data_IF_863747239283
#
_entry.id   IF_863747239283
#
_cell.length_a   1.000
_cell.length_b   1.000
_cell.length_c   1.000
_cell.angle_alpha   90.00
_cell.angle_beta   90.00
_cell.angle_gamma   90.00
#
_symmetry.space_group_name_H-M   'P 1'
#
loop_
_entity.id
_entity.type
_entity.pdbx_description
1 polymer ?
#
# COMPACT_ATOMS: atom_id res chain seq x y z
N UNK A 1 -2.69 -8.91 -27.15
CA UNK A 1 -2.09 -8.84 -25.21
C UNK A 1 -2.70 -8.51 -24.52
N UNK A 2 -3.64 -9.16 -23.43
CA UNK A 2 -4.50 -8.90 -22.58
C UNK A 2 -4.40 -7.86 -21.99
N UNK A 3 -4.85 -6.20 -21.47
CA UNK A 3 -4.54 -5.17 -21.03
C UNK A 3 -4.18 -6.10 -19.37
N UNK A 4 -3.45 -4.99 -18.40
CA UNK A 4 -3.36 -5.03 -17.43
C UNK A 4 -4.02 -4.95 -16.60
N UNK A 5 -5.00 -4.21 -17.13
CA UNK A 5 -6.46 -3.53 -16.32
C UNK A 5 -7.53 -4.83 -16.40
N UNK A 6 -7.37 -5.55 -17.42
CA UNK A 6 -8.36 -6.48 -17.65
C UNK A 6 -7.51 -7.59 -16.41
N UNK A 7 -6.72 -7.70 -16.11
CA UNK A 7 -5.92 -8.94 -15.41
C UNK A 7 -6.20 -8.08 -14.11
N UNK A 8 -5.95 -6.92 -13.51
CA UNK A 8 -6.20 -6.44 -12.21
C UNK A 8 -8.01 -6.87 -12.21
N UNK A 9 -8.70 -6.23 -13.04
CA UNK A 9 -10.52 -6.98 -12.70
C UNK A 9 -10.74 -8.49 -12.13
N UNK A 10 -9.70 -8.97 -13.08
CA UNK A 10 -9.62 -10.93 -12.64
C UNK A 10 -9.51 -10.86 -11.07
N UNK A 11 -8.58 -9.98 -10.40
CA UNK A 11 -7.94 -10.27 -9.16
C UNK A 11 -8.97 -9.40 -8.38
N UNK A 12 -10.10 -9.53 -7.93
CA UNK A 12 -10.14 -8.40 -7.00
C UNK A 12 -10.07 -9.01 -5.54
N UNK A 13 -9.65 -10.33 -5.61
CA UNK A 13 -9.66 -10.76 -4.34
C UNK A 13 -8.17 -11.34 -4.28
N UNK A 14 -7.14 -11.48 -2.95
CA UNK A 14 -6.11 -12.08 -2.52
C UNK A 14 -6.35 -12.71 -0.93
N UNK A 15 -6.04 -14.26 -0.98
CA UNK A 15 -6.22 -14.50 0.34
C UNK A 15 -4.72 -14.85 0.50
N UNK A 16 -4.43 -14.62 1.80
CA UNK A 16 -3.05 -15.44 1.84
C UNK A 16 -2.74 -16.16 3.57
N UNK A 17 -2.45 -16.77 4.74
CA UNK A 17 -2.45 -17.10 5.60
C UNK A 17 -3.90 -16.68 6.56
N UNK A 18 -3.17 -15.36 7.17
CA UNK A 18 -4.01 -14.34 7.86
C UNK A 18 -4.86 -13.25 7.37
N UNK A 19 -4.37 -13.08 6.23
CA UNK A 19 -5.39 -11.99 5.39
C UNK A 19 -6.03 -12.37 4.38
N UNK A 20 -7.27 -11.73 4.10
CA UNK A 20 -8.21 -11.05 3.39
C UNK A 20 -7.77 -9.71 2.26
N UNK A 21 -7.15 -9.83 1.35
CA UNK A 21 -7.18 -8.85 0.53
C UNK A 21 -8.52 -8.44 -0.39
N UNK A 22 -9.39 -7.70 -0.07
CA UNK A 22 -10.52 -7.36 -0.88
C UNK A 22 -11.23 -6.17 -1.12
N UNK A 23 -11.97 -5.62 -2.09
CA UNK A 23 -12.20 -4.53 -1.87
C UNK A 23 -12.85 -3.51 -0.77
N UNK A 24 -12.17 -2.00 -1.00
CA UNK A 24 -12.91 -1.39 0.03
C UNK A 24 -14.61 -1.16 -0.31
N UNK A 25 -15.24 -0.98 0.60
CA UNK A 25 -16.57 -0.36 1.02
C UNK A 25 -16.95 0.63 1.68
N UNK A 26 -18.08 1.17 1.67
CA UNK A 26 -18.43 2.07 2.57
C UNK A 26 -18.54 1.95 3.85
N UNK A 27 -18.97 0.36 4.02
CA UNK A 27 -18.97 -0.04 5.20
C UNK A 27 -17.60 -0.06 6.02
N UNK A 28 -16.98 -0.15 5.39
CA UNK A 28 -15.33 0.14 5.77
C UNK A 28 -14.91 1.30 6.81
N UNK A 29 -16.23 2.28 6.62
CA UNK A 29 -15.50 3.89 6.80
C UNK A 29 -15.55 3.62 8.37
N UNK A 30 -15.71 3.05 9.26
CA UNK A 30 -15.99 3.69 10.38
C UNK A 30 -14.80 2.58 11.01
N UNK A 31 -14.16 1.01 10.66
CA UNK A 31 -12.68 1.07 11.00
C UNK A 31 -11.50 1.75 9.93
N UNK A 32 -11.87 2.05 9.05
CA UNK A 32 -10.56 2.94 8.26
C UNK A 32 -10.80 4.33 9.13
N UNK A 33 -11.68 5.20 9.78
CA UNK A 33 -11.37 6.23 10.28
C UNK A 33 -10.85 6.12 11.54
N UNK A 34 -10.87 4.49 12.50
CA UNK A 34 -10.20 4.79 13.59
C UNK A 34 -8.65 5.02 13.78
N UNK A 35 -7.86 4.40 12.45
CA UNK A 35 -6.62 4.70 12.19
C UNK A 35 -5.83 5.81 11.70
N UNK A 36 -7.00 6.43 10.52
CA UNK A 36 -7.16 7.65 9.67
C UNK A 36 -7.64 8.64 10.27
N UNK A 37 -8.03 8.81 11.66
CA UNK A 37 -8.19 10.07 12.55
C UNK A 37 -7.29 9.70 13.72
N UNK A 38 -6.03 8.96 13.38
CA UNK A 38 -4.89 8.85 14.72
C UNK A 38 -4.03 9.57 13.85
N UNK A 39 -3.57 10.79 14.63
CA UNK A 39 -1.93 11.53 14.32
C UNK A 39 -0.91 10.40 13.94
N UNK A 40 -0.58 9.77 15.15
CA UNK A 40 0.55 8.31 15.09
C UNK A 40 0.55 7.95 13.73
N UNK A 41 -0.68 6.74 13.44
CA UNK A 41 -0.94 5.89 12.38
C UNK A 41 -0.88 6.89 11.23
N UNK A 42 -0.92 8.07 11.00
CA UNK A 42 -1.10 8.42 9.43
C UNK A 42 0.09 9.67 9.75
N UNK A 43 0.94 9.67 10.53
CA UNK A 43 2.46 10.51 10.29
C UNK A 43 3.07 10.83 9.58
N UNK A 44 3.40 9.88 8.45
CA UNK A 44 3.69 9.54 7.12
C UNK A 44 3.15 9.61 6.21
N UNK A 45 2.57 9.18 5.97
CA UNK A 45 1.01 8.79 4.94
C UNK A 45 0.32 10.04 4.75
N UNK A 46 -1.28 10.39 4.67
CA UNK A 46 -1.77 10.53 4.35
C UNK A 46 -2.06 12.27 5.56
N UNK A 47 -3.30 13.24 5.17
CA UNK A 47 -3.77 14.18 6.00
C UNK A 47 -4.61 13.27 6.96
N UNK A 48 -4.22 13.78 8.35
CA UNK A 48 -4.89 13.05 9.58
C UNK A 48 -6.47 13.50 9.27
N UNK A 49 -7.39 12.72 9.13
CA UNK A 49 -8.61 12.83 8.84
C UNK A 49 -9.57 13.22 10.01
N UNK A 50 -10.52 14.34 9.92
CA UNK A 50 -11.04 15.21 10.93
C UNK A 50 -12.49 14.61 11.08
N UNK A 51 -13.15 13.67 10.50
CA UNK A 51 -14.59 13.18 10.36
C UNK A 51 -14.56 11.95 9.78
N UNK A 52 -15.81 10.96 10.01
CA UNK A 52 -16.22 10.07 9.63
C UNK A 52 -16.52 10.10 8.03
N UNK A 53 -17.36 11.17 7.72
CA UNK A 53 -17.84 12.05 6.80
C UNK A 53 -16.48 12.24 5.51
N UNK A 54 -16.10 12.75 6.09
CA UNK A 54 -14.34 12.88 5.40
C UNK A 54 -13.55 11.44 5.02
N UNK A 55 -13.69 10.76 5.86
CA UNK A 55 -13.38 8.98 5.81
C UNK A 55 -14.17 8.43 4.33
N UNK A 56 -15.90 8.61 4.61
CA UNK A 56 -16.28 7.85 3.66
C UNK A 56 -16.02 8.66 2.29
N UNK A 57 -16.12 9.75 1.77
CA UNK A 57 -16.26 11.10 1.30
C UNK A 57 -14.48 10.57 0.28
N UNK A 58 -13.18 10.04 1.27
CA UNK A 58 -11.61 9.63 0.41
C UNK A 58 -12.29 7.97 0.29
N UNK A 59 -12.90 6.88 1.05
CA UNK A 59 -13.35 5.92 0.46
C UNK A 59 -13.88 6.03 -1.12
N UNK A 60 -14.77 7.01 -1.85
CA UNK A 60 -15.33 7.03 -2.35
C UNK A 60 -14.59 7.47 -3.23
N UNK A 61 -14.19 8.56 -3.45
CA UNK A 61 -12.88 8.98 -4.28
C UNK A 61 -11.68 8.58 -4.88
N UNK A 62 -10.89 7.40 -3.72
CA UNK A 62 -9.57 7.01 -3.88
C UNK A 62 -9.96 5.47 -3.92
N UNK A 63 -11.19 4.65 -3.50
CA UNK A 63 -11.09 3.27 -3.90
C UNK A 63 -12.19 2.84 -4.77
N UNK A 64 -13.44 3.36 -3.79
CA UNK A 64 -14.72 3.21 -5.11
C UNK A 64 -14.75 3.95 -6.87
N UNK A 65 -13.96 4.78 -7.13
CA UNK A 65 -13.64 5.45 -8.10
C UNK A 65 -12.94 4.54 -8.98
N UNK A 66 -12.07 4.21 -8.47
CA UNK A 66 -11.11 3.81 -8.92
C UNK A 66 -10.41 2.49 -8.77
N UNK A 67 -11.26 1.13 -8.49
CA UNK A 67 -11.19 0.11 -7.58
C UNK A 67 -9.68 -1.19 -8.17
N UNK A 68 -9.36 -0.71 -9.67
CA UNK A 68 -8.59 -1.62 -9.97
C UNK A 68 -6.95 -1.72 -9.07
N UNK A 69 -6.43 -2.83 -8.47
CA UNK A 69 -5.15 -2.89 -7.87
C UNK A 69 -5.17 -1.48 -6.20
N UNK A 70 -6.26 -1.64 -5.97
CA UNK A 70 -6.55 -1.51 -4.51
C UNK A 70 -7.40 -2.37 -3.71
N UNK A 71 -6.87 -2.80 -2.70
CA UNK A 71 -7.87 -3.72 -2.08
C UNK A 71 -7.73 -3.03 0.20
N UNK A 72 -8.52 -3.55 0.83
CA UNK A 72 -8.81 -3.42 1.85
C UNK A 72 -8.07 -4.56 2.52
N UNK A 73 -7.22 -4.53 3.74
CA UNK A 73 -6.82 -5.83 4.56
C UNK A 73 -7.53 -6.24 5.37
N UNK A 74 -8.16 -7.52 5.27
CA UNK A 74 -8.90 -7.96 6.40
C UNK A 74 -8.51 -8.83 7.02
N UNK A 75 -8.65 -9.09 8.47
CA UNK A 75 -8.10 -10.47 9.19
C UNK A 75 -9.32 -11.33 9.12
N UNK A 76 -8.79 -13.10 8.30
CA UNK A 76 -9.14 -14.05 8.16
C UNK A 76 -10.23 -14.48 9.86
N UNK A 77 -9.26 -14.25 10.68
CA UNK A 77 -10.09 -14.55 12.06
C UNK A 77 -10.74 -14.16 12.28
N UNK A 78 -11.23 -13.03 11.80
CA UNK A 78 -13.02 -11.70 13.06
C UNK A 78 -13.42 -11.35 11.55
N UNK A 79 -12.94 -11.07 10.75
CA UNK A 79 -13.31 -10.18 9.72
C UNK A 79 -12.93 -8.79 9.88
N UNK A 80 -11.88 -8.33 10.64
CA UNK A 80 -11.90 -6.80 10.96
C UNK A 80 -11.09 -6.33 10.14
N UNK A 81 -11.79 -4.97 9.25
CA UNK A 81 -10.87 -4.41 8.61
C UNK A 81 -9.77 -3.41 9.12
N UNK A 82 -8.59 -3.37 8.77
CA UNK A 82 -7.41 -3.58 9.20
C UNK A 82 -6.33 -2.14 8.83
N UNK A 83 -6.87 -1.79 7.61
CA UNK A 83 -5.83 -0.78 6.39
C UNK A 83 -6.20 -1.38 5.16
N UNK A 84 -5.31 -0.81 4.13
CA UNK A 84 -5.30 -0.66 2.92
C UNK A 84 -3.72 -1.04 2.28
N UNK A 85 -3.74 -1.79 1.04
CA UNK A 85 -2.59 -1.79 0.11
C UNK A 85 -3.01 -1.68 -1.01
N UNK A 86 -2.39 -0.76 -2.19
CA UNK A 86 -2.52 -0.45 -3.95
C UNK A 86 -1.49 -0.79 -4.06
N UNK A 87 -1.36 -0.34 -5.65
CA UNK A 87 -0.93 -0.47 -6.59
C UNK A 87 -1.12 1.06 -7.21
N UNK A 88 -0.56 2.12 -7.23
CA UNK A 88 -1.01 3.39 -7.69
C UNK A 88 0.11 3.91 -8.59
N UNK A 89 0.35 4.92 -9.53
CA UNK A 89 0.89 5.56 -10.66
C UNK A 89 1.62 4.38 -11.41
N UNK A 90 0.45 3.29 -11.98
CA UNK A 90 0.49 2.20 -12.68
C UNK A 90 0.68 2.54 -14.02
N UNK A 91 1.86 2.74 -14.74
CA UNK A 91 1.86 2.87 -16.60
C UNK A 91 1.79 2.05 -17.03
N UNK A 92 0.79 1.26 -17.79
CA UNK A 92 0.06 0.41 -18.91
C UNK A 92 1.38 0.14 -19.74
N UNK A 93 2.20 0.91 -20.01
CA UNK A 93 3.44 0.44 -20.97
C UNK A 93 4.32 -0.41 -20.85
N UNK A 94 4.69 0.69 -19.57
CA UNK A 94 6.04 -0.07 -18.84
C UNK A 94 6.10 -0.93 -18.09
N UNK A 95 4.65 -1.27 -17.96
CA UNK A 95 3.94 -2.25 -16.95
C UNK A 95 4.98 -1.99 -15.23
N UNK A 96 4.73 -1.22 -15.12
CA UNK A 96 5.43 -0.25 -13.65
C UNK A 96 4.38 -0.10 -12.93
N UNK A 97 4.73 -0.09 -11.61
CA UNK A 97 3.54 0.52 -10.59
C UNK A 97 4.59 1.04 -9.26
N UNK A 98 3.81 1.52 -8.72
CA UNK A 98 4.64 1.88 -6.78
C UNK A 98 3.38 1.43 -5.97
N UNK A 99 3.91 0.88 -4.78
CA UNK A 99 3.45 -0.37 -3.98
C UNK A 99 3.14 1.16 -2.64
N UNK A 100 1.82 1.02 -1.71
CA UNK A 100 1.78 1.73 -1.19
C UNK A 100 1.14 0.94 0.32
N UNK A 101 0.81 0.98 1.05
CA UNK A 101 0.29 0.49 2.52
C UNK A 101 0.07 1.31 3.74
N UNK A 102 -0.53 1.09 4.23
CA UNK A 102 -1.04 1.27 5.66
C UNK A 102 -2.18 0.21 6.62
N UNK A 103 -1.37 0.26 7.90
CA UNK A 103 -2.35 -0.90 8.49
C UNK A 103 -2.43 -0.04 10.23
N UNK A 104 -3.74 -0.27 10.52
CA UNK A 104 -4.32 0.34 11.87
C UNK A 104 -2.75 -0.26 12.83
N UNK A 105 -1.98 0.93 13.84
CA UNK A 105 -1.39 0.67 14.53
C UNK A 105 -1.59 -0.13 15.61
N UNK A 106 -2.73 -0.77 16.13
CA UNK A 106 -3.10 -1.78 17.04
C UNK A 106 -2.62 -2.97 16.65
N UNK A 107 -2.06 -3.27 15.41
CA UNK A 107 -1.75 -4.90 14.23
C UNK A 107 -0.46 -4.44 13.58
N UNK A 108 0.29 -3.39 14.53
CA UNK A 108 1.92 -3.12 13.77
C UNK A 108 2.80 -4.50 14.67
N UNK A 109 3.86 -4.72 14.09
CA UNK A 109 4.82 -5.62 14.29
C UNK A 109 4.36 -7.22 14.69
N UNK A 110 3.63 -7.01 13.45
CA UNK A 110 2.40 -8.49 13.58
C UNK A 110 3.23 -9.27 12.24
N UNK A 111 4.20 -8.65 11.24
CA UNK A 111 4.33 -8.81 10.11
C UNK A 111 3.19 -8.95 9.02
N UNK A 112 1.91 -8.65 9.25
CA UNK A 112 0.83 -8.48 8.47
C UNK A 112 0.94 -7.60 7.23
N UNK A 113 2.35 -6.62 7.35
CA UNK A 113 2.27 -4.88 6.82
C UNK A 113 3.44 -6.17 5.13
N UNK A 114 3.81 -6.94 5.63
CA UNK A 114 5.02 -7.62 4.79
C UNK A 114 4.37 -8.75 4.05
N UNK A 115 3.56 -9.62 4.90
CA UNK A 115 2.23 -10.56 4.00
C UNK A 115 1.41 -9.67 3.00
N UNK A 116 0.95 -8.55 3.68
CA UNK A 116 0.03 -8.31 2.43
C UNK A 116 0.71 -7.80 1.69
N UNK A 117 2.11 -7.47 1.66
CA UNK A 117 3.05 -6.75 0.39
C UNK A 117 3.57 -7.74 -0.74
N UNK A 118 3.74 -8.94 -0.01
CA UNK A 118 4.30 -10.21 -0.72
C UNK A 118 3.38 -10.55 -1.17
N UNK A 119 1.99 -10.94 -1.02
CA UNK A 119 0.94 -11.34 -1.60
C UNK A 119 0.30 -10.38 -3.05
N UNK A 120 0.37 -8.55 -2.63
CA UNK A 120 0.39 -8.24 -3.96
C UNK A 120 1.50 -8.16 -5.07
N UNK A 121 2.74 -7.99 -4.42
CA UNK A 121 4.06 -8.24 -5.22
C UNK A 121 3.79 -9.58 -5.95
N UNK A 122 3.94 -10.84 -5.19
CA UNK A 122 3.44 -12.40 -6.01
C UNK A 122 2.48 -11.78 -7.41
N UNK A 123 0.95 -11.30 -6.57
CA UNK A 123 0.42 -10.84 -8.15
C UNK A 123 0.93 -9.57 -8.96
N UNK A 124 1.44 -8.78 -8.18
CA UNK A 124 1.73 -8.13 -9.71
C UNK A 124 2.90 -8.57 -10.88
N UNK A 125 4.12 -9.75 -10.75
CA UNK A 125 4.81 -10.61 -11.25
C UNK A 125 4.20 -11.36 -12.05
N UNK A 126 3.79 -12.37 -11.15
CA UNK A 126 2.97 -13.31 -11.55
C UNK A 126 1.64 -13.34 -12.72
N UNK A 127 1.02 -12.86 -12.20
CA UNK A 127 -0.82 -13.00 -12.67
C UNK A 127 -0.72 -11.50 -13.53
N UNK A 128 -0.39 -10.12 -12.92
CA UNK A 128 -0.57 -8.80 -14.31
C UNK A 128 0.84 -8.78 -14.63
N UNK A 129 1.91 -9.84 -14.67
CA UNK A 129 2.74 -9.40 -15.56
C UNK A 129 3.56 -8.21 -15.58
N UNK A 130 3.64 -7.72 -14.78
CA UNK A 130 4.22 -5.91 -14.14
C UNK A 130 5.67 -6.73 -14.34
N UNK A 131 6.76 -5.05 -15.11
CA UNK A 131 7.90 -5.26 -15.15
C UNK A 131 8.93 -4.83 -14.14
N UNK A 132 8.13 -3.85 -13.24
CA UNK A 132 8.55 -3.05 -12.12
C UNK A 132 7.88 -2.59 -10.80
N UNK A 133 8.45 -2.88 -9.34
CA UNK A 133 7.62 -2.44 -8.70
C UNK A 133 8.36 -1.58 -7.96
N UNK A 134 8.03 -0.11 -7.54
CA UNK A 134 8.50 0.86 -6.59
C UNK A 134 8.15 1.32 -5.15
N UNK A 135 8.20 1.48 -4.19
CA UNK A 135 8.09 1.57 -3.03
C UNK A 135 9.02 3.09 -2.62
N UNK A 136 8.51 3.50 -1.23
CA UNK A 136 9.25 5.04 -0.69
C UNK A 136 8.53 5.49 0.91
N UNK A 137 9.15 5.97 1.77
CA UNK A 137 8.78 5.91 2.74
C UNK A 137 9.93 7.31 3.34
N UNK A 138 9.36 8.02 4.04
CA UNK A 138 10.12 8.96 4.76
C UNK A 138 11.54 8.27 5.62
N UNK A 139 12.22 9.44 5.65
CA UNK A 139 13.63 8.88 5.97
C UNK A 139 13.47 8.43 7.30
N UNK A 140 12.11 9.04 8.16
CA UNK A 140 11.68 8.87 9.74
C UNK A 140 10.97 8.12 9.85
N UNK A 141 10.47 7.01 9.17
CA UNK A 141 9.54 5.50 9.36
C UNK A 141 10.29 4.53 8.96
N UNK A 142 11.64 4.38 9.28
CA UNK A 142 12.23 3.17 8.96
C UNK A 142 11.69 1.49 9.19
N UNK A 143 10.14 1.49 10.11
CA UNK A 143 9.41 0.67 9.72
C UNK A 143 8.91 -0.14 8.59
N UNK A 144 8.64 0.90 7.79
CA UNK A 144 8.20 1.20 6.18
C UNK A 144 9.23 0.52 5.57
N UNK A 145 10.60 1.05 5.81
CA UNK A 145 11.64 0.13 4.96
C UNK A 145 12.05 -0.89 5.67
N UNK A 146 11.82 -1.90 6.18
CA UNK A 146 12.13 -2.94 6.67
C UNK A 146 10.85 -3.95 6.23
N UNK A 147 9.53 -3.44 5.98
CA UNK A 147 8.61 -4.35 5.50
C UNK A 147 8.88 -4.29 3.72
N UNK A 148 9.48 -3.15 3.34
CA UNK A 148 9.69 -3.31 1.96
C UNK A 148 11.03 -3.94 1.61
N UNK A 149 11.84 -4.34 2.53
CA UNK A 149 12.85 -5.38 2.63
C UNK A 149 12.85 -6.61 3.12
N UNK A 150 12.13 -6.90 3.60
CA UNK A 150 11.46 -8.23 4.22
C UNK A 150 10.20 -8.58 3.18
N UNK A 151 9.89 -7.65 2.32
CA UNK A 151 9.07 -8.39 0.93
C UNK A 151 10.16 -8.42 -0.48
N UNK A 152 11.12 -8.49 -0.33
CA UNK A 152 12.38 -8.89 -1.21
C UNK A 152 12.66 -7.59 -2.09
N UNK A 153 12.17 -6.07 -1.85
CA UNK A 153 12.13 -5.24 -2.00
C UNK A 153 14.05 -4.48 -2.23
N UNK A 154 14.55 -4.14 -2.98
CA UNK A 154 16.01 -3.76 -2.67
C UNK A 154 15.79 -1.57 -2.52
N UNK A 155 16.84 -1.58 -1.45
CA UNK A 155 17.23 0.04 -1.64
C UNK A 155 17.58 0.87 -2.99
N UNK A 156 17.35 1.78 -3.28
CA UNK A 156 17.71 2.56 -4.33
C UNK A 156 18.51 3.66 -3.99
N UNK A 157 18.03 4.85 -3.72
CA UNK A 157 18.30 5.98 -3.17
C UNK A 157 17.38 6.75 -2.03
N UNK A 158 18.29 7.30 -1.54
CA UNK A 158 17.53 9.00 -1.02
C UNK A 158 17.25 9.87 -1.84
N UNK A 159 15.85 10.52 -1.87
CA UNK A 159 16.13 11.70 -2.39
C UNK A 159 16.00 13.10 -1.47
N UNK A 160 16.75 13.58 -0.79
CA UNK A 160 16.78 14.81 0.08
C UNK A 160 16.17 15.71 -0.46
N UNK A 161 15.14 16.34 0.35
CA UNK A 161 14.46 17.56 -0.18
C UNK A 161 13.34 17.40 -1.28
N UNK A 162 12.91 15.84 -0.67
CA UNK A 162 11.91 15.51 -1.50
C UNK A 162 10.26 15.72 -1.65
N UNK A 163 10.35 16.91 0.16
CA UNK A 163 8.82 17.76 0.34
C UNK A 163 8.68 18.17 1.46
N UNK A 164 8.48 19.47 1.67
CA UNK A 164 8.08 19.78 2.66
C UNK A 164 6.58 19.00 3.46
N UNK A 165 6.90 19.22 4.88
CA UNK A 165 6.59 17.80 5.73
C UNK A 165 4.63 18.86 5.89
N UNK A 166 3.79 17.70 5.68
CA UNK A 166 2.54 18.70 5.85
C UNK A 166 2.28 18.50 7.33
N UNK A 167 2.83 18.09 8.33
CA UNK A 167 2.12 18.07 9.61
C UNK A 167 3.19 18.93 11.09
N UNK A 168 4.61 18.67 10.18
CA UNK A 168 5.57 19.91 11.11
C UNK A 168 6.03 20.98 10.14
N UNK A 169 5.39 22.02 10.31
CA UNK A 169 6.22 23.32 9.80
C UNK A 169 7.22 23.60 9.31
N UNK A 170 8.23 23.98 8.38
CA UNK A 170 9.36 24.15 8.06
C UNK A 170 10.16 22.47 8.15
N UNK A 171 9.74 21.47 8.25
CA UNK A 171 10.54 20.17 8.33
C UNK A 171 10.53 19.88 6.95
N UNK A 172 11.60 19.41 6.37
CA UNK A 172 11.71 19.31 4.69
C UNK A 172 12.13 17.44 4.92
N UNK A 173 11.27 16.88 4.02
CA UNK A 173 11.13 15.99 4.16
C UNK A 173 12.19 14.59 2.71
N UNK A 174 13.10 14.01 3.65
CA UNK A 174 14.35 12.87 2.76
C UNK A 174 13.37 11.75 2.70
N UNK A 175 12.97 10.91 1.29
CA UNK A 175 12.71 9.79 0.78
C UNK A 175 13.63 9.12 0.13
N UNK A 176 12.95 7.45 1.06
CA UNK A 176 14.37 6.28 0.44
C UNK A 176 13.15 5.64 0.26
N UNK A 177 13.72 5.52 -1.11
CA UNK A 177 12.94 4.73 -2.20
C UNK A 177 14.11 3.24 -2.47
N UNK A 178 12.75 2.06 -2.44
CA UNK A 178 12.77 0.86 -2.58
C UNK A 178 12.66 0.23 -4.78
N UNK A 179 13.21 -1.18 -4.81
CA UNK A 179 12.53 -1.14 -6.13
C UNK A 179 12.84 -2.83 -6.12
N UNK A 180 11.72 -3.00 -6.88
CA UNK A 180 12.29 -4.73 -7.48
C UNK A 180 11.94 -4.75 -8.47
N UNK A 181 12.37 -5.39 -9.67
CA UNK A 181 12.07 -5.78 -10.88
C UNK A 181 11.70 -7.16 -11.10
N UNK A 182 11.35 -7.26 -12.20
CA UNK A 182 10.84 -8.68 -12.64
C UNK A 182 11.78 -9.98 -12.58
N UNK A 183 12.54 -9.32 -13.29
CA UNK A 183 14.01 -10.35 -13.12
C UNK A 183 14.69 -10.56 -11.96
N UNK A 184 14.57 -9.72 -10.93
CA UNK A 184 15.14 -9.54 -9.29
C UNK A 184 14.80 -10.38 -8.90
N UNK A 185 13.11 -10.41 -8.77
CA UNK A 185 11.95 -11.10 -8.28
C UNK A 185 12.46 -12.94 -8.25
N UNK A 186 12.27 -13.56 -9.66
CA UNK A 186 11.97 -14.68 -10.30
C UNK A 186 13.77 -15.18 -9.88
N UNK A 187 14.84 -14.32 -9.82
CA UNK A 187 15.64 -14.78 -9.52
C UNK A 187 15.87 -15.51 -7.91
N UNK A 188 15.45 -14.37 -7.30
CA UNK A 188 15.58 -14.83 -6.17
C UNK A 188 14.14 -15.59 -5.09
N UNK A 189 13.30 -16.23 -5.85
CA UNK A 189 12.15 -17.15 -5.90
C UNK A 189 12.56 -18.56 -5.76
#
# INVERSE_FOLDING_TARGET
>A
MESIFVKFAQYPYIETEHLLLRPVTLDDAEAMFEYASDRENTRYTFPTNQSLEETKNNIAQFYLANPLGRWGIELKDNGKFIGTIDLHKIDPVLKKAAIGYIINKKYWNQGLATEANRAVIELAFEKIGMNKLTALHDKDNPASGKVMEKSGMRFSHEEPYARMDNKEPGRIVTRVHYVLTKEDYFANK
#
